data_IF_043504355215
#
_entry.id   IF_043504355215
#
_cell.length_a   1.000
_cell.length_b   1.000
_cell.length_c   1.000
_cell.angle_alpha   90.00
_cell.angle_beta   90.00
_cell.angle_gamma   90.00
#
_symmetry.space_group_name_H-M   'P 1'
#
loop_
_entity.id
_entity.type
_entity.pdbx_description
1 polymer ?
#
# COMPACT_ATOMS: atom_id res chain seq x y z
N UNK A 1 36.11 -9.46 12.04
CA UNK A 1 34.88 -9.73 11.46
C UNK A 1 34.09 -7.95 10.72
N UNK A 2 33.58 -8.87 9.64
CA UNK A 2 32.27 -7.52 8.64
C UNK A 2 31.48 -7.43 9.21
N UNK A 3 31.55 -6.27 9.05
CA UNK A 3 30.55 -5.18 9.60
C UNK A 3 29.39 -5.32 8.73
N UNK A 4 28.43 -6.31 8.97
CA UNK A 4 27.51 -6.62 8.37
C UNK A 4 26.40 -4.96 8.39
N UNK A 5 26.73 -4.83 6.67
CA UNK A 5 26.43 -3.22 6.27
C UNK A 5 24.57 -3.43 6.70
N UNK A 6 24.17 -2.95 7.53
CA UNK A 6 22.59 -3.17 7.58
C UNK A 6 21.85 -2.89 6.21
N UNK A 7 21.10 -3.50 5.85
CA UNK A 7 19.91 -3.07 4.72
C UNK A 7 19.30 -1.86 4.79
N UNK A 8 19.68 -0.84 4.12
CA UNK A 8 19.43 0.76 4.32
C UNK A 8 18.27 0.80 2.82
N UNK A 9 17.36 0.07 2.53
CA UNK A 9 16.40 0.19 1.58
C UNK A 9 17.40 0.42 -0.14
N UNK A 10 18.40 -0.21 -0.27
CA UNK A 10 19.38 -0.07 -1.26
C UNK A 10 18.81 -0.92 -2.50
N UNK A 11 18.06 -1.98 -2.01
CA UNK A 11 17.06 -2.52 -2.89
C UNK A 11 16.09 -1.91 -3.76
N UNK A 12 15.84 -0.74 -3.32
CA UNK A 12 14.73 -0.17 -3.72
C UNK A 12 15.60 0.85 -5.05
N UNK A 13 16.64 1.52 -4.82
CA UNK A 13 17.32 2.16 -5.46
C UNK A 13 17.82 1.74 -6.51
N UNK A 14 18.56 0.25 -6.60
CA UNK A 14 18.81 -0.94 -7.29
C UNK A 14 17.83 -1.14 -8.39
N UNK A 15 16.42 -1.27 -8.00
CA UNK A 15 15.06 -1.38 -8.52
C UNK A 15 15.11 0.02 -9.84
N UNK A 16 15.20 1.13 -9.11
CA UNK A 16 14.95 2.75 -9.52
C UNK A 16 16.18 2.33 -10.76
N UNK A 17 17.35 2.27 -10.40
CA UNK A 17 18.21 1.99 -11.07
C UNK A 17 18.31 1.09 -12.56
N UNK A 18 17.97 -0.08 -12.43
CA UNK A 18 17.89 -0.78 -13.39
C UNK A 18 16.57 -0.57 -14.30
N UNK A 19 15.63 -0.25 -14.14
CA UNK A 19 14.43 -0.07 -14.90
C UNK A 19 14.98 1.29 -15.92
N UNK A 20 15.71 2.55 -15.20
CA UNK A 20 16.58 3.74 -15.98
C UNK A 20 16.94 3.18 -17.11
N UNK A 21 18.04 2.03 -16.28
CA UNK A 21 19.31 1.60 -17.20
C UNK A 21 18.54 0.61 -18.45
N UNK A 22 17.40 0.17 -18.40
CA UNK A 22 17.31 -1.84 -18.85
C UNK A 22 16.12 -1.79 -19.44
N UNK A 23 15.09 -0.37 -18.69
CA UNK A 23 13.51 -0.48 -19.23
C UNK A 23 13.35 -0.65 -20.23
N UNK A 24 12.18 -0.69 -21.32
CA UNK A 24 11.65 -0.22 -22.32
C UNK A 24 11.03 0.91 -22.16
N UNK A 25 10.74 2.06 -23.09
CA UNK A 25 9.64 3.03 -22.94
C UNK A 25 8.46 2.68 -23.67
N UNK A 26 7.47 2.67 -23.14
CA UNK A 26 6.07 2.57 -23.74
C UNK A 26 5.25 3.56 -23.67
N UNK A 27 3.97 3.76 -24.18
CA UNK A 27 3.14 4.47 -24.29
C UNK A 27 2.12 4.02 -23.26
N UNK A 28 1.20 5.30 -22.35
CA UNK A 28 0.76 4.57 -20.92
C UNK A 28 -1.18 5.25 -21.57
N UNK A 29 -1.83 4.81 -21.11
CA UNK A 29 -3.32 5.40 -20.82
C UNK A 29 -3.28 7.10 -20.39
N UNK A 30 -2.14 8.01 -19.63
CA UNK A 30 -1.90 9.01 -19.01
C UNK A 30 -1.62 9.71 -20.12
N UNK A 31 -0.69 8.98 -21.39
CA UNK A 31 -0.65 10.05 -22.34
C UNK A 31 1.07 10.88 -21.94
N UNK A 32 1.18 10.51 -20.54
CA UNK A 32 3.05 10.65 -20.14
C UNK A 32 3.89 9.89 -20.90
N UNK A 33 3.86 8.48 -20.84
CA UNK A 33 4.29 7.53 -21.38
C UNK A 33 5.40 7.33 -19.93
N UNK A 34 5.98 5.57 -19.75
CA UNK A 34 6.69 4.93 -18.79
C UNK A 34 8.34 4.43 -19.52
N UNK A 35 9.31 4.39 -18.35
CA UNK A 35 9.86 3.50 -19.12
C UNK A 35 10.10 1.91 -18.32
N UNK A 36 9.92 0.85 -18.34
CA UNK A 36 9.67 -0.28 -17.43
C UNK A 36 10.13 -1.36 -17.58
N UNK A 37 9.99 -2.65 -16.96
CA UNK A 37 10.56 -3.93 -17.22
C UNK A 37 9.48 -4.48 -16.41
N UNK A 38 9.39 -5.75 -16.92
CA UNK A 38 8.59 -6.72 -16.50
C UNK A 38 9.34 -7.71 -15.34
N UNK A 39 8.64 -8.01 -14.51
CA UNK A 39 9.12 -8.96 -13.45
C UNK A 39 9.83 -8.59 -12.84
N UNK A 40 10.19 -7.63 -11.25
CA UNK A 40 11.07 -7.76 -10.69
C UNK A 40 10.51 -8.03 -9.46
N UNK A 41 11.91 -8.28 -8.01
CA UNK A 41 11.54 -8.58 -6.71
C UNK A 41 12.26 -7.78 -5.94
N UNK A 42 12.01 -7.36 -5.26
CA UNK A 42 12.72 -6.97 -3.77
C UNK A 42 12.66 -7.80 -3.07
N UNK A 43 13.44 -7.51 -1.67
CA UNK A 43 13.22 -8.22 -0.37
C UNK A 43 13.68 -6.97 0.41
N UNK A 44 13.13 -7.00 1.72
CA UNK A 44 12.99 -6.50 2.99
C UNK A 44 12.84 -7.28 3.93
N UNK A 45 14.25 -7.06 4.86
CA UNK A 45 14.35 -7.49 6.20
C UNK A 45 13.75 -6.55 7.08
N UNK A 46 12.71 -7.05 8.08
CA UNK A 46 11.84 -6.23 9.17
C UNK A 46 12.73 -6.76 10.49
N UNK A 47 13.51 -7.33 10.20
CA UNK A 47 14.39 -8.02 11.71
C UNK A 47 15.11 -6.78 12.14
N UNK A 48 15.66 -5.98 11.18
CA UNK A 48 16.81 -4.38 11.79
C UNK A 48 16.04 -3.43 11.50
N UNK A 49 14.97 -3.46 11.27
CA UNK A 49 14.28 -2.18 11.13
C UNK A 49 12.89 -2.25 10.33
N UNK A 50 11.76 -0.99 10.43
CA UNK A 50 11.08 -0.63 9.63
C UNK A 50 11.26 -0.05 8.15
N UNK A 51 11.17 -0.61 6.87
CA UNK A 51 11.09 -0.08 5.39
C UNK A 51 10.66 0.97 5.48
N UNK A 52 10.45 2.22 6.06
CA UNK A 52 9.89 3.34 5.86
C UNK A 52 11.59 4.50 4.97
N UNK A 53 11.79 4.19 3.74
CA UNK A 53 12.14 4.85 2.81
C UNK A 53 12.86 6.24 3.36
N UNK A 54 13.95 6.26 2.82
CA UNK A 54 15.07 7.77 3.49
C UNK A 54 15.62 8.64 2.51
N UNK A 55 15.22 7.88 1.07
CA UNK A 55 16.17 9.20 0.38
C UNK A 55 15.32 9.79 -0.12
N UNK A 56 13.77 10.18 0.24
CA UNK A 56 12.89 11.27 0.41
C UNK A 56 12.02 11.10 1.81
N UNK A 57 11.42 12.29 1.54
CA UNK A 57 10.50 12.26 3.23
C UNK A 57 9.57 11.42 2.92
N UNK A 58 9.31 10.79 3.76
CA UNK A 58 7.84 9.81 3.81
C UNK A 58 7.30 9.89 5.07
N UNK A 59 5.48 10.15 4.92
CA UNK A 59 4.61 10.13 6.06
C UNK A 59 4.05 8.88 6.07
N UNK A 60 4.37 7.97 7.68
CA UNK A 60 3.43 6.89 7.79
C UNK A 60 1.94 6.76 8.05
N UNK A 61 1.79 7.73 8.63
CA UNK A 61 -0.15 8.33 8.86
C UNK A 61 -0.85 8.07 7.66
N UNK A 62 -0.94 8.58 6.44
CA UNK A 62 -1.65 8.06 5.06
C UNK A 62 -1.36 6.90 5.18
N UNK A 63 -0.24 5.85 4.98
CA UNK A 63 0.00 4.70 4.13
C UNK A 63 -1.19 3.66 5.93
N UNK A 64 -0.60 4.34 7.16
CA UNK A 64 -1.33 3.38 8.27
C UNK A 64 -2.96 3.45 7.87
N UNK A 65 -3.79 4.42 7.39
CA UNK A 65 -4.87 4.90 7.48
C UNK A 65 -5.90 4.20 6.27
N UNK A 66 -4.79 4.32 5.46
CA UNK A 66 -5.32 3.34 4.20
C UNK A 66 -5.14 1.63 4.84
N UNK A 67 -4.55 1.71 5.21
CA UNK A 67 -4.11 0.26 5.69
C UNK A 67 -5.56 -0.12 6.43
N UNK A 68 -5.55 0.83 7.51
CA UNK A 68 -7.03 0.41 8.08
C UNK A 68 -7.96 0.18 7.87
N UNK A 69 -8.31 1.64 6.66
CA UNK A 69 -9.59 1.03 5.64
C UNK A 69 -9.52 0.18 5.67
N UNK A 70 -8.42 -0.54 4.34
CA UNK A 70 -8.63 -1.87 3.76
C UNK A 70 -9.11 -3.05 5.28
N UNK A 71 -8.70 -3.00 6.24
CA UNK A 71 -8.66 -4.02 7.12
C UNK A 71 -10.03 -3.80 7.73
N UNK A 72 -10.90 -2.86 7.84
CA UNK A 72 -12.13 -2.45 8.08
C UNK A 72 -13.28 -3.01 7.20
N UNK A 73 -12.82 -3.21 5.87
CA UNK A 73 -13.77 -4.14 4.39
C UNK A 73 -14.02 -2.39 4.28
N UNK A 74 -13.73 -1.10 4.54
CA UNK A 74 -14.38 -0.52 3.66
C UNK A 74 -14.08 -0.02 2.42
N UNK A 75 -15.09 0.92 1.84
CA UNK A 75 -14.78 1.08 0.24
C UNK A 75 -15.06 2.31 -0.08
N UNK A 76 -16.37 3.31 1.06
CA UNK A 76 -16.07 4.35 0.83
C UNK A 76 -14.61 6.06 1.06
N UNK A 77 -14.62 6.53 0.03
CA UNK A 77 -13.65 7.38 0.81
C UNK A 77 -13.90 8.96 1.61
N UNK A 78 -14.98 8.50 2.37
CA UNK A 78 -15.15 9.23 3.79
C UNK A 78 -14.55 9.11 5.00
N UNK A 79 -14.27 7.81 4.88
CA UNK A 79 -13.05 7.50 5.93
C UNK A 79 -11.76 7.86 5.80
N UNK A 80 -11.42 8.28 4.82
CA UNK A 80 -9.81 8.70 4.59
C UNK A 80 -9.92 10.20 4.73
N UNK A 81 -10.75 10.78 3.68
CA UNK A 81 -11.36 12.53 3.87
C UNK A 81 -11.27 13.08 5.06
N UNK A 82 -12.40 12.20 6.12
CA UNK A 82 -12.67 12.74 7.74
C UNK A 82 -10.81 12.88 8.35
N UNK A 83 -9.95 11.74 7.96
CA UNK A 83 -8.18 11.55 8.09
C UNK A 83 -7.67 12.57 7.58
N UNK A 84 -7.81 13.44 6.70
CA UNK A 84 -6.85 14.52 5.63
C UNK A 84 -6.20 13.52 4.86
N UNK A 85 -6.47 12.85 4.58
CA UNK A 85 -5.91 11.29 3.85
C UNK A 85 -6.22 11.17 2.41
N UNK A 86 -5.08 11.93 1.30
CA UNK A 86 -5.89 12.05 -0.30
C UNK A 86 -5.88 11.27 -1.32
N UNK A 87 -5.50 9.89 -0.81
CA UNK A 87 -4.85 9.02 -1.96
C UNK A 87 -5.87 8.71 -2.39
N UNK A 88 -7.20 8.79 -2.70
CA UNK A 88 -8.26 7.81 -3.26
C UNK A 88 -9.33 9.25 -3.87
N UNK A 89 -8.77 10.65 -3.67
CA UNK A 89 -9.72 11.64 -4.09
C UNK A 89 -10.24 11.93 -5.37
N UNK A 90 -9.42 11.66 -6.50
CA UNK A 90 -9.54 11.84 -7.52
C UNK A 90 -10.24 10.61 -8.63
N UNK A 91 -10.18 9.46 -8.21
CA UNK A 91 -11.42 8.43 -8.99
C UNK A 91 -12.78 8.58 -8.41
N UNK A 92 -13.48 8.72 -7.53
CA UNK A 92 -14.80 9.03 -7.69
C UNK A 92 -14.88 10.34 -7.83
N UNK A 93 -14.09 11.99 -7.61
CA UNK A 93 -14.30 13.07 -8.57
C UNK A 93 -14.59 12.73 -9.45
N UNK A 94 -13.78 11.89 -10.44
CA UNK A 94 -14.14 11.71 -12.17
C UNK A 94 -14.73 10.93 -12.58
N UNK A 95 -15.37 9.33 -11.34
CA UNK A 95 -17.27 9.04 -11.85
C UNK A 95 -17.94 10.45 -11.33
N UNK A 96 -18.09 11.09 -10.67
CA UNK A 96 -18.79 12.48 -10.05
C UNK A 96 -19.09 13.40 -11.41
N UNK A 97 -17.75 13.60 -12.07
CA UNK A 97 -17.83 14.80 -13.41
C UNK A 97 -18.69 14.44 -14.22
N UNK A 98 -18.82 12.80 -14.45
CA UNK A 98 -19.67 12.54 -15.79
C UNK A 98 -20.94 12.46 -15.26
N UNK A 99 -21.42 12.96 -13.93
CA UNK A 99 -22.98 12.37 -13.07
C UNK A 99 -23.61 13.70 -13.56
N UNK A 100 -25.18 13.60 -13.58
CA UNK A 100 -25.97 14.60 -13.73
C UNK A 100 -26.02 15.52 -12.69
N UNK A 101 -25.34 15.24 -11.68
CA UNK A 101 -25.74 16.24 -10.30
C UNK A 101 -24.16 17.14 -10.40
N UNK A 102 -23.27 16.78 -11.63
CA UNK A 102 -22.30 17.62 -11.38
C UNK A 102 -22.43 18.94 -12.27
N UNK A 103 -22.38 20.17 -11.47
CA UNK A 103 -22.36 21.78 -12.18
C UNK A 103 -21.05 22.60 -11.95
N UNK A 104 -19.84 21.82 -12.26
CA UNK A 104 -18.50 22.33 -12.57
C UNK A 104 -18.25 22.87 -11.13
N UNK A 105 -18.12 21.74 -9.82
CA UNK A 105 -17.54 22.19 -8.66
C UNK A 105 -15.68 21.28 -9.22
N UNK A 106 -14.91 21.94 -8.21
CA UNK A 106 -13.90 21.58 -8.27
C UNK A 106 -13.54 20.40 -7.80
N UNK A 107 -12.51 19.60 -7.23
CA UNK A 107 -11.91 18.50 -6.43
C UNK A 107 -11.83 18.56 -4.88
N UNK A 108 -11.50 19.95 -4.76
CA UNK A 108 -11.58 20.62 -2.96
C UNK A 108 -13.11 20.72 -2.68
N UNK A 109 -13.96 21.22 -3.79
CA UNK A 109 -15.58 21.54 -3.08
C UNK A 109 -15.81 20.14 -3.10
N UNK A 110 -15.72 19.30 -3.88
CA UNK A 110 -16.29 17.90 -3.88
C UNK A 110 -15.38 16.93 -2.46
N UNK A 111 -14.15 17.09 -2.36
CA UNK A 111 -14.03 16.63 -1.26
C UNK A 111 -14.00 17.17 0.21
N UNK A 112 -14.53 18.35 0.34
CA UNK A 112 -14.73 19.50 1.62
C UNK A 112 -16.25 18.99 1.59
N UNK A 113 -17.55 18.16 0.42
CA UNK A 113 -18.71 18.40 0.68
C UNK A 113 -18.86 16.53 1.20
N UNK A 114 -17.75 15.94 0.41
CA UNK A 114 -17.65 14.70 1.42
C UNK A 114 -17.58 14.70 3.03
N UNK A 115 -16.35 15.54 3.23
CA UNK A 115 -16.22 16.15 4.38
C UNK A 115 -17.06 16.49 5.60
N UNK A 116 -17.93 17.16 5.39
CA UNK A 116 -18.76 18.39 5.63
C UNK A 116 -20.27 17.18 6.03
N UNK A 117 -20.76 16.26 4.75
CA UNK A 117 -22.02 15.51 4.95
C UNK A 117 -21.51 14.36 6.23
N UNK A 118 -22.81 13.62 6.74
CA UNK A 118 -22.46 12.36 7.54
C UNK A 118 -22.55 11.46 6.36
N UNK A 119 -21.73 10.31 6.84
CA UNK A 119 -21.24 9.00 6.15
C UNK A 119 -22.78 8.41 5.51
N UNK A 120 -23.70 8.71 6.20
CA UNK A 120 -25.19 7.94 5.79
C UNK A 120 -25.62 9.05 4.46
N UNK A 121 -25.42 10.22 4.49
CA UNK A 121 -26.09 10.93 3.17
C UNK A 121 -25.89 10.24 1.92
N UNK A 122 -27.03 11.16 1.50
CA UNK A 122 -27.04 10.27 0.02
C UNK A 122 -26.06 10.66 -1.20
N UNK A 123 -25.61 11.72 -0.58
CA UNK A 123 -24.44 12.27 -1.60
C UNK A 123 -23.04 11.45 -1.24
N UNK A 124 -22.99 11.31 -0.05
CA UNK A 124 -21.71 10.30 0.30
C UNK A 124 -21.87 8.77 0.01
N UNK A 125 -22.74 8.36 0.34
CA UNK A 125 -23.44 6.97 0.02
C UNK A 125 -23.08 6.90 -1.17
N UNK A 126 -23.69 7.41 -2.62
CA UNK A 126 -23.46 7.67 -3.92
C UNK A 126 -21.96 7.99 -4.35
N UNK A 127 -21.62 9.10 -3.94
CA UNK A 127 -20.08 9.27 -4.90
C UNK A 127 -18.79 9.08 -4.18
N UNK A 128 -19.08 9.15 -2.15
CA UNK A 128 -18.00 8.47 -2.09
C UNK A 128 -17.19 7.15 -2.06
N UNK A 129 -18.06 6.40 -3.30
CA UNK A 129 -17.97 5.02 -2.83
C UNK A 129 -16.86 4.41 -4.44
N UNK A 130 -16.55 3.84 -3.68
CA UNK A 130 -15.18 3.10 -4.78
C UNK A 130 -15.52 2.01 -5.55
N UNK A 131 -17.15 1.20 -5.20
CA UNK A 131 -17.21 -0.12 -5.63
C UNK A 131 -16.74 -0.94 -4.94
N UNK A 132 -16.25 -2.64 -5.48
CA UNK A 132 -15.87 -3.56 -4.71
C UNK A 132 -13.77 -3.93 -4.69
N UNK A 133 -13.81 -2.43 -4.07
CA UNK A 133 -12.38 -2.28 -3.90
C UNK A 133 -11.79 -3.02 -2.91
N UNK A 134 -10.06 -2.99 -2.52
CA UNK A 134 -9.41 -3.39 -1.48
C UNK A 134 -9.97 -4.10 -0.28
N UNK A 135 -10.55 -3.49 0.86
CA UNK A 135 -11.60 -3.68 1.77
C UNK A 135 -12.72 -4.13 1.66
N UNK A 136 -13.29 -4.31 0.27
CA UNK A 136 -14.51 -5.41 0.13
C UNK A 136 -13.68 -6.55 -0.53
N UNK A 137 -13.31 -6.73 -1.05
CA UNK A 137 -12.24 -8.15 -1.65
C UNK A 137 -11.60 -9.05 -0.33
N UNK A 138 -11.04 -7.99 0.69
CA UNK A 138 -10.63 -8.58 1.73
C UNK A 138 -11.22 -9.30 2.74
N UNK A 139 -12.68 -8.85 3.06
CA UNK A 139 -13.76 -8.69 4.19
C UNK A 139 -14.74 -9.22 3.66
N UNK A 140 -15.25 -9.67 2.49
CA UNK A 140 -16.50 -9.96 2.07
C UNK A 140 -16.43 -10.39 0.41
N UNK A 141 -15.08 -11.16 0.30
CA UNK A 141 -15.21 -11.07 -1.03
C UNK A 141 -16.31 -11.99 -1.88
N UNK A 142 -16.55 -11.41 -3.06
CA UNK A 142 -17.58 -11.44 -4.12
C UNK A 142 -19.07 -11.82 -3.44
N UNK A 143 -18.87 -10.45 -2.96
CA UNK A 143 -20.26 -10.13 -1.56
C UNK A 143 -21.37 -11.71 -0.88
N UNK A 144 -20.05 -12.54 -0.57
CA UNK A 144 -20.71 -13.99 -0.16
C UNK A 144 -20.03 -14.15 1.19
N UNK A 145 -20.06 -13.23 1.97
CA UNK A 145 -19.73 -13.27 3.22
C UNK A 145 -17.98 -14.07 3.60
N UNK A 146 -17.32 -13.95 2.84
CA UNK A 146 -16.25 -14.67 2.59
C UNK A 146 -15.30 -13.39 3.43
N UNK A 147 -14.87 -13.50 4.61
CA UNK A 147 -13.73 -12.80 5.33
C UNK A 147 -12.42 -13.49 5.14
N UNK A 148 -11.62 -13.07 4.12
CA UNK A 148 -10.22 -13.43 3.95
C UNK A 148 -9.53 -13.40 5.05
N UNK A 149 -9.42 -12.15 5.70
CA UNK A 149 -8.74 -11.19 6.44
C UNK A 149 -8.55 -12.27 7.91
N UNK A 150 -9.90 -12.56 8.71
CA UNK A 150 -10.06 -13.44 9.64
C UNK A 150 -9.72 -14.66 9.23
N UNK A 151 -10.51 -15.50 8.07
CA UNK A 151 -9.45 -16.60 7.87
C UNK A 151 -8.47 -16.84 7.72
N UNK A 152 -7.39 -15.66 7.71
CA UNK A 152 -5.88 -15.76 7.42
C UNK A 152 -5.50 -15.96 8.94
N UNK A 153 -5.85 -14.57 9.96
CA UNK A 153 -5.48 -14.54 11.20
C UNK A 153 -5.69 -16.18 11.93
N UNK A 154 -7.16 -16.37 11.85
CA UNK A 154 -7.38 -18.23 12.63
C UNK A 154 -6.33 -19.12 11.72
N UNK A 155 -6.05 -19.26 10.73
CA UNK A 155 -5.30 -20.04 9.68
C UNK A 155 -3.56 -20.12 10.26
N UNK A 156 -3.14 -18.54 10.39
CA UNK A 156 -2.05 -18.04 10.97
C UNK A 156 -1.67 -19.05 12.10
N UNK A 157 -2.60 -19.23 12.78
CA UNK A 157 -2.83 -18.96 14.57
C UNK A 157 -2.71 -20.98 15.01
N UNK A 158 -3.52 -21.55 13.89
CA UNK A 158 -4.17 -22.96 14.30
C UNK A 158 -3.24 -23.85 13.12
N UNK A 159 -2.96 -23.29 11.89
CA UNK A 159 -2.19 -24.06 10.87
C UNK A 159 -0.99 -23.28 10.23
N UNK A 160 -0.04 -23.01 11.29
CA UNK A 160 0.71 -22.34 11.01
C UNK A 160 1.91 -22.86 9.54
N UNK A 161 2.02 -23.99 9.12
CA UNK A 161 2.89 -24.33 7.79
C UNK A 161 1.56 -24.63 7.24
N UNK A 162 0.61 -24.21 7.01
CA UNK A 162 -0.25 -23.91 5.71
C UNK A 162 0.27 -23.32 4.29
N UNK A 163 0.54 -23.86 2.91
CA UNK A 163 0.67 -22.83 1.91
C UNK A 163 -0.65 -22.13 1.70
N UNK A 164 -1.55 -22.08 2.26
CA UNK A 164 -2.34 -21.30 1.71
C UNK A 164 -3.35 -20.31 2.57
N UNK A 165 -1.79 -19.70 3.13
CA UNK A 165 -2.07 -18.37 3.50
C UNK A 165 -1.93 -17.43 3.08
N UNK A 166 -3.44 -16.51 2.10
CA UNK A 166 -3.65 -16.22 0.96
C UNK A 166 -4.46 -14.72 1.15
N UNK A 167 -4.48 -13.70 0.62
CA UNK A 167 -5.28 -12.84 0.59
C UNK A 167 -5.32 -12.32 -0.61
N UNK A 168 -6.89 -12.38 -1.58
CA UNK A 168 -6.74 -12.07 -3.13
C UNK A 168 -7.42 -10.83 -3.20
N UNK A 169 -7.32 -9.60 -3.77
CA UNK A 169 -7.99 -8.47 -4.19
C UNK A 169 -8.42 -8.58 -5.63
N UNK A 170 -7.97 -9.32 -6.43
CA UNK A 170 -8.30 -9.47 -7.87
C UNK A 170 -9.71 -10.61 -7.97
N UNK A 171 -10.86 -9.77 -8.34
CA UNK A 171 -12.13 -11.18 -8.46
C UNK A 171 -12.46 -10.64 -10.08
N UNK A 172 -12.24 -11.56 -11.12
CA UNK A 172 -12.67 -10.82 -11.76
C UNK A 172 -14.18 -10.71 -12.34
N UNK A 173 -14.73 -11.48 -11.56
CA UNK A 173 -16.28 -11.24 -11.31
C UNK A 173 -17.06 -9.09 -10.94
N UNK A 174 -16.05 -8.82 -10.33
CA UNK A 174 -16.36 -7.18 -10.03
C UNK A 174 -15.61 -6.55 -9.91
N UNK A 175 -13.88 -6.63 -11.32
CA UNK A 175 -12.98 -6.33 -11.21
C UNK A 175 -13.44 -4.70 -12.13
N UNK A 176 -14.60 -5.15 -12.96
CA UNK A 176 -14.91 -4.12 -13.77
C UNK A 176 -15.65 -2.67 -13.31
N UNK A 177 -16.57 -3.07 -11.86
CA UNK A 177 -17.39 -2.36 -10.71
C UNK A 177 -16.29 -1.52 -10.17
N UNK A 178 -15.22 -1.69 -10.05
CA UNK A 178 -14.04 -0.90 -8.89
C UNK A 178 -13.49 0.55 -9.91
N UNK A 179 -13.24 1.38 -9.00
CA UNK A 179 -13.28 2.80 -9.87
C UNK A 179 -11.83 2.36 -9.91
N UNK A 180 -10.85 1.34 -9.33
CA UNK A 180 -9.56 1.43 -9.80
C UNK A 180 -9.07 -0.33 -9.59
N UNK A 181 -9.19 -0.77 -10.77
CA UNK A 181 -8.58 -2.75 -10.59
C UNK A 181 -7.49 -2.62 -9.74
N UNK A 182 -7.41 -3.92 -8.66
CA UNK A 182 -5.97 -3.65 -7.90
C UNK A 182 -4.92 -4.17 -8.13
N UNK A 183 -3.92 -2.70 -7.88
CA UNK A 183 -2.61 -3.24 -8.43
C UNK A 183 -2.22 -4.09 -7.12
N UNK A 184 -2.05 -4.40 -5.69
CA UNK A 184 -1.91 -5.18 -4.83
C UNK A 184 -3.09 -5.92 -5.29
N UNK A 185 -2.50 -7.37 -5.77
CA UNK A 185 -3.66 -8.51 -6.60
C UNK A 185 -3.86 -9.20 -5.36
N UNK A 186 -2.46 -9.41 -4.74
CA UNK A 186 -2.01 -10.84 -4.10
C UNK A 186 -1.37 -11.26 -2.93
N UNK A 187 -1.52 -11.45 -1.79
CA UNK A 187 -0.56 -11.68 -0.63
C UNK A 187 -0.38 -13.20 -0.18
N UNK A 188 1.08 -13.37 -0.53
CA UNK A 188 0.69 -15.31 0.59
C UNK A 188 1.47 -14.60 1.70
N UNK A 189 1.45 -15.38 2.98
CA UNK A 189 2.18 -15.34 4.35
C UNK A 189 3.18 -16.69 4.76
N UNK A 190 3.84 -16.85 5.01
CA UNK A 190 4.76 -17.71 5.35
C UNK A 190 5.18 -17.92 6.98
N UNK A 191 4.70 -18.57 7.85
CA UNK A 191 5.62 -18.70 9.07
C UNK A 191 6.89 -19.66 8.88
N UNK A 192 7.91 -19.38 9.86
CA UNK A 192 8.70 -20.32 9.85
C UNK A 192 9.22 -21.45 10.65
N UNK A 193 9.86 -22.53 10.61
CA UNK A 193 10.08 -23.75 10.73
C UNK A 193 9.88 -23.30 12.37
N UNK A 194 10.27 -22.70 12.70
CA UNK A 194 10.31 -22.45 14.41
C UNK A 194 9.64 -22.25 14.77
N UNK A 195 8.52 -21.43 14.24
CA UNK A 195 7.24 -20.77 14.62
C UNK A 195 7.56 -19.24 15.00
N UNK A 196 8.58 -18.87 15.08
CA UNK A 196 8.86 -17.58 15.37
C UNK A 196 8.87 -16.45 14.29
N UNK A 197 8.40 -16.56 13.18
CA UNK A 197 8.58 -15.40 12.58
C UNK A 197 7.95 -15.44 11.25
N UNK A 198 7.44 -14.93 10.70
CA UNK A 198 5.78 -14.47 9.64
C UNK A 198 6.70 -13.15 8.70
N UNK A 199 6.34 -13.94 7.43
CA UNK A 199 6.95 -13.21 6.26
C UNK A 199 5.83 -13.17 5.29
N UNK A 200 5.86 -12.02 4.12
CA UNK A 200 4.66 -11.92 3.21
C UNK A 200 5.45 -11.39 2.00
N UNK A 201 4.57 -12.07 1.29
CA UNK A 201 5.03 -11.42 -0.48
C UNK A 201 3.76 -10.86 -0.99
N UNK A 202 4.15 -9.90 -1.50
CA UNK A 202 2.72 -9.34 -2.64
C UNK A 202 3.54 -9.59 -4.16
N UNK A 203 2.53 -9.61 -4.75
CA UNK A 203 2.24 -9.83 -6.15
C UNK A 203 1.95 -8.52 -6.56
N UNK A 204 2.08 -7.43 -6.78
CA UNK A 204 1.63 -6.28 -7.80
C UNK A 204 1.93 -6.19 -9.37
N UNK A 205 1.10 -6.04 -9.88
CA UNK A 205 0.48 -6.35 -11.22
C UNK A 205 1.11 -5.10 -12.17
N UNK A 206 0.91 -3.75 -11.17
CA UNK A 206 1.60 -2.60 -12.14
C UNK A 206 1.71 -1.74 -10.70
N UNK A 207 3.21 -1.23 -10.89
CA UNK A 207 3.73 0.14 -9.88
C UNK A 207 4.32 1.08 -9.94
N UNK A 208 4.00 2.64 -9.90
CA UNK A 208 4.74 3.45 -10.22
C UNK A 208 5.62 3.25 -9.44
N UNK A 209 7.06 3.00 -9.35
CA UNK A 209 8.18 2.96 -8.79
C UNK A 209 8.18 4.26 -8.06
N UNK A 210 8.10 5.25 -8.52
CA UNK A 210 8.68 6.84 -7.54
C UNK A 210 7.62 7.06 -6.33
N UNK A 211 6.08 6.91 -7.08
CA UNK A 211 5.18 7.46 -5.99
C UNK A 211 5.02 6.10 -5.40
N UNK A 212 4.01 5.31 -5.76
CA UNK A 212 3.73 4.23 -5.18
C UNK A 212 4.35 2.97 -4.57
N UNK A 213 5.37 2.51 -5.03
CA UNK A 213 6.18 1.49 -4.38
C UNK A 213 7.33 1.98 -3.07
N UNK A 214 7.39 3.32 -2.58
CA UNK A 214 7.87 3.83 -1.36
C UNK A 214 6.57 3.38 -0.41
N UNK A 215 5.17 3.35 -0.84
CA UNK A 215 3.74 3.63 -0.26
C UNK A 215 3.69 2.28 0.60
N UNK A 216 3.83 1.08 -0.76
CA UNK A 216 3.28 -0.49 -0.93
C UNK A 216 4.34 -0.91 0.45
N UNK A 217 5.72 -1.08 -0.11
CA UNK A 217 6.48 -1.42 0.92
C UNK A 217 6.72 -1.14 2.39
N UNK A 218 6.29 -0.27 2.63
CA UNK A 218 5.45 0.45 4.08
C UNK A 218 4.22 -0.11 4.58
N UNK A 219 3.36 -0.04 3.78
CA UNK A 219 2.19 -0.21 3.81
C UNK A 219 1.92 -2.32 4.82
N UNK A 220 2.72 -2.66 3.25
CA UNK A 220 2.68 -4.12 3.70
C UNK A 220 3.76 -4.72 4.50
N UNK A 221 4.48 -3.93 4.97
CA UNK A 221 5.69 -4.33 6.24
C UNK A 221 4.53 -4.15 7.36
N UNK A 222 4.30 -3.11 7.55
CA UNK A 222 3.43 -2.56 8.68
C UNK A 222 2.10 -3.62 8.64
N UNK A 223 1.50 -4.19 7.85
CA UNK A 223 0.39 -5.29 7.79
C UNK A 223 0.96 -6.69 8.47
N UNK A 224 2.34 -6.34 8.00
CA UNK A 224 2.71 -8.49 7.98
C UNK A 224 3.12 -7.67 9.68
N UNK A 225 3.65 -6.70 10.07
CA UNK A 225 3.47 -6.49 11.46
C UNK A 225 2.58 -6.75 12.45
N UNK A 226 1.53 -6.12 11.86
CA UNK A 226 0.68 -6.17 12.69
C UNK A 226 0.01 -7.68 12.81
N UNK A 227 -0.44 -8.22 11.74
CA UNK A 227 -0.26 -9.73 11.71
C UNK A 227 0.58 -10.65 12.87
N UNK A 228 1.64 -10.10 12.78
CA UNK A 228 2.86 -10.88 13.39
C UNK A 228 2.64 -10.96 15.15
N UNK A 229 1.71 -9.54 15.76
CA UNK A 229 2.25 -9.44 16.63
C UNK A 229 0.56 -10.44 17.56
N UNK A 230 -0.39 -10.28 16.77
CA UNK A 230 -1.73 -10.35 17.01
C UNK A 230 -1.72 -11.62 16.65
N UNK A 231 -0.91 -12.78 15.89
CA UNK A 231 -0.95 -14.22 16.01
C UNK A 231 -0.01 -14.65 16.72
N UNK A 232 1.14 -14.01 17.19
CA UNK A 232 2.26 -14.41 17.97
C UNK A 232 3.86 -14.28 17.78
N UNK A 233 3.83 -13.80 16.36
CA UNK A 233 5.07 -14.01 15.46
C UNK A 233 5.90 -13.02 15.72
N UNK A 234 6.94 -12.93 15.04
CA UNK A 234 7.88 -11.51 14.76
C UNK A 234 7.65 -11.13 13.25
N UNK A 235 7.67 -10.02 12.93
CA UNK A 235 7.81 -9.76 11.41
C UNK A 235 9.18 -9.69 10.54
N UNK A 236 9.10 -10.98 9.99
CA UNK A 236 11.22 -11.33 9.17
C UNK A 236 11.55 -10.63 7.68
N UNK A 237 10.25 -10.93 6.84
CA UNK A 237 10.52 -10.31 5.56
C UNK A 237 9.44 -9.85 5.02
N UNK A 238 9.61 -9.13 4.24
CA UNK A 238 9.12 -8.68 3.24
C UNK A 238 9.13 -8.91 1.92
N UNK A 239 8.81 -9.75 0.57
CA UNK A 239 9.09 -9.53 -0.33
C UNK A 239 8.04 -9.44 -1.42
N UNK A 240 8.47 -8.03 -2.29
CA UNK A 240 8.13 -7.48 -3.25
C UNK A 240 8.04 -7.51 -4.80
N UNK A 241 7.16 -8.80 -4.98
CA UNK A 241 7.20 -8.87 -6.68
C UNK A 241 6.52 -8.11 -7.78
N UNK A 242 6.85 -7.53 -8.51
CA UNK A 242 6.17 -6.67 -9.41
C UNK A 242 6.04 -6.93 -10.77
N UNK A 243 4.84 -6.83 -11.12
CA UNK A 243 4.85 -7.63 -12.93
C UNK A 243 5.17 -6.49 -13.79
N UNK A 244 4.52 -5.04 -13.98
CA UNK A 244 4.84 -4.10 -14.33
C UNK A 244 5.75 -2.77 -13.49
N UNK A 245 6.90 -2.93 -13.28
CA UNK A 245 7.71 -1.75 -12.62
C UNK A 245 8.28 -0.60 -13.16
N UNK A 246 7.87 0.31 -13.22
CA UNK A 246 7.62 1.34 -14.07
C UNK A 246 7.85 2.97 -13.58
N UNK A 247 8.43 3.61 -14.25
CA UNK A 247 8.71 5.00 -13.95
C UNK A 247 7.73 6.33 -14.79
N UNK A 248 7.49 6.81 -14.15
CA UNK A 248 7.34 7.78 -15.20
C UNK A 248 7.78 8.89 -16.11
N UNK A 249 7.77 9.26 -17.12
CA UNK A 249 8.99 9.88 -18.06
C UNK A 249 9.54 11.04 -17.33
N UNK A 250 8.42 11.43 -16.96
CA UNK A 250 8.38 12.94 -16.37
C UNK A 250 8.92 12.66 -14.12
N UNK A 251 9.35 11.94 -14.18
CA UNK A 251 10.13 11.11 -12.69
C UNK A 251 11.58 10.95 -13.24
N UNK A 252 12.20 11.19 -14.38
CA UNK A 252 12.97 10.49 -14.67
C UNK A 252 14.21 11.36 -13.63
N UNK A 253 14.31 12.41 -13.73
CA UNK A 253 15.14 13.89 -12.74
C UNK A 253 15.06 13.54 -11.77
N UNK A 254 13.99 13.45 -11.06
CA UNK A 254 13.42 13.18 -9.54
C UNK A 254 13.92 11.63 -8.99
N UNK A 255 13.95 10.71 -9.65
CA UNK A 255 14.31 9.63 -9.43
C UNK A 255 15.64 9.20 -9.56
N UNK A 256 16.85 10.16 -10.73
CA UNK A 256 18.68 10.17 -10.68
C UNK A 256 18.67 11.07 -9.25
N UNK A 257 18.16 11.88 -8.79
CA UNK A 257 17.93 12.71 -7.64
C UNK A 257 17.89 11.82 -6.68
N UNK A 258 17.45 11.05 -6.51
CA UNK A 258 16.95 9.73 -5.38
C UNK A 258 18.02 8.94 -5.52
N UNK A 259 18.53 8.52 -6.25
CA UNK A 259 19.21 7.53 -6.61
C UNK A 259 21.04 8.26 -5.87
N UNK A 260 21.39 8.90 -6.12
CA UNK A 260 22.14 9.59 -5.61
C UNK A 260 22.36 10.00 -4.25
N UNK A 261 20.89 9.79 -3.48
CA UNK A 261 21.12 10.22 -1.65
C UNK A 261 21.65 8.96 -1.51
N UNK A 262 22.21 9.42 -0.21
CA UNK A 262 23.01 8.05 0.64
C UNK A 262 21.55 8.00 1.83
N UNK A 263 21.28 6.54 1.57
CA UNK A 263 20.08 5.70 2.73
C UNK A 263 20.69 6.45 4.03
N UNK A 264 20.11 6.81 5.15
CA UNK A 264 19.47 6.89 6.54
C UNK A 264 19.17 5.67 6.50
N UNK A 265 19.53 4.94 8.20
CA UNK A 265 19.34 3.59 8.71
C UNK A 265 17.91 3.68 8.93
N UNK A 266 17.28 2.48 8.68
CA UNK A 266 15.55 2.49 8.87
C UNK A 266 15.64 2.42 10.28
N UNK A 267 13.85 3.23 10.33
CA UNK A 267 13.51 3.80 11.61
C UNK A 267 12.93 2.16 12.58
N UNK A 268 12.76 2.30 13.78
CA UNK A 268 11.79 1.46 14.11
C UNK A 268 10.62 1.60 14.29
N UNK A 269 9.11 0.31 14.17
CA UNK A 269 7.95 0.67 14.30
C UNK A 269 7.50 0.31 15.91
N UNK A 270 6.99 0.73 15.96
CA UNK A 270 6.48 0.81 17.14
C UNK A 270 5.01 0.17 17.88
N UNK A 271 3.96 -0.92 17.76
CA UNK A 271 2.71 -0.82 17.99
C UNK A 271 2.57 -0.82 19.28
N UNK A 272 1.36 -0.41 19.90
CA UNK A 272 0.79 -0.82 20.98
C UNK A 272 0.29 -2.33 21.45
N UNK A 273 1.21 -2.82 22.50
CA UNK A 273 1.56 -4.50 22.50
C UNK A 273 -0.17 -5.14 22.92
N UNK A 274 -0.83 -4.10 23.52
CA UNK A 274 -2.35 -4.45 24.29
C UNK A 274 -3.16 -4.51 23.52
N UNK A 275 -2.86 -4.34 22.31
CA UNK A 275 -3.59 -5.18 20.74
C UNK A 275 -3.53 -6.24 20.17
N UNK A 276 -4.81 -6.85 20.34
CA UNK A 276 -4.57 -8.53 20.57
C UNK A 276 -5.60 -8.97 19.22
N UNK A 277 -6.26 -7.91 19.13
CA UNK A 277 -6.91 -8.19 17.20
C UNK A 277 -6.50 -7.25 15.94
N UNK A 278 -6.32 -7.81 14.63
CA UNK A 278 -5.99 -7.52 13.69
C UNK A 278 -7.14 -6.01 13.62
N UNK A 279 -8.43 -6.19 13.92
CA UNK A 279 -9.54 -5.16 13.59
C UNK A 279 -9.69 -4.24 14.67
N UNK A 280 -8.90 -4.43 15.50
CA UNK A 280 -8.52 -3.25 17.23
C UNK A 280 -7.99 -1.94 16.86
N UNK A 281 -6.76 -2.43 15.82
CA UNK A 281 -5.77 -0.72 16.05
C UNK A 281 -6.56 -0.28 15.11
N UNK A 282 -6.06 0.93 15.90
CA UNK A 282 -6.11 2.42 15.47
C UNK A 282 -4.87 3.00 14.98
N UNK A 283 -4.98 4.38 14.09
CA UNK A 283 -3.91 5.12 14.19
C UNK A 283 -2.73 5.05 15.21
N UNK A 284 -3.72 5.62 16.95
CA UNK A 284 -2.92 5.90 17.43
C UNK A 284 -2.26 4.59 18.39
N UNK A 285 -2.16 3.35 17.76
CA UNK A 285 -1.39 2.26 18.27
C UNK A 285 -0.10 2.22 17.33
N UNK A 286 -0.10 3.37 16.25
CA UNK A 286 1.04 2.80 15.15
C UNK A 286 1.74 4.15 15.22
N UNK A 287 2.73 4.19 15.69
CA UNK A 287 4.00 4.78 15.50
C UNK A 287 5.36 4.73 15.21
N UNK A 288 6.32 5.36 14.37
CA UNK A 288 7.93 5.05 14.11
C UNK A 288 8.13 5.99 15.18
N UNK A 289 9.60 5.34 15.32
CA UNK A 289 10.83 5.70 16.02
C UNK A 289 11.79 6.31 15.26
N UNK A 290 12.84 7.23 15.83
CA UNK A 290 14.30 7.25 15.14
C UNK A 290 13.91 7.48 13.95
N UNK A 291 12.89 8.18 12.76
CA UNK A 291 13.21 8.42 11.49
C UNK A 291 13.64 9.28 11.23
N UNK A 292 14.87 9.37 10.26
CA UNK A 292 15.39 10.29 9.22
C UNK A 292 15.11 10.05 7.97
N UNK A 293 15.07 11.34 7.45
CA UNK A 293 15.01 11.25 5.81
C UNK A 293 15.43 12.06 5.23
N UNK A 294 16.23 12.46 3.84
CA UNK A 294 16.38 13.64 2.79
C UNK A 294 15.07 14.21 2.92
N UNK A 295 14.88 15.32 2.35
CA UNK A 295 14.00 15.90 1.64
C UNK A 295 12.91 15.87 1.05
N UNK A 296 11.51 16.18 0.62
CA UNK A 296 10.83 15.85 -0.27
C UNK A 296 11.24 15.61 -1.28
N UNK A 297 10.88 14.94 -2.18
CA UNK A 297 11.16 14.70 -4.03
C UNK A 297 9.09 14.79 -4.56
N UNK A 298 9.27 15.65 -4.91
CA UNK A 298 7.82 15.82 -5.66
C UNK A 298 7.67 15.20 -7.15
N UNK A 299 6.92 14.55 -7.44
CA UNK A 299 6.40 14.09 -8.52
C UNK A 299 4.65 14.53 -8.96
N UNK A 300 4.76 14.52 -10.32
CA UNK A 300 3.24 14.51 -10.58
C UNK A 300 2.75 13.54 -10.80
N UNK A 301 1.15 13.69 -10.46
CA UNK A 301 0.71 11.86 -10.00
C UNK A 301 -0.32 12.14 -11.88
N UNK A 302 0.25 10.71 -12.52
CA UNK A 302 -0.38 10.87 -13.47
C UNK A 302 -1.94 10.05 -13.22
N UNK A 303 -3.10 10.40 -13.87
CA UNK A 303 -4.36 9.59 -13.59
C UNK A 303 -4.63 9.92 -14.65
#
# INVERSE_FOLDING_TARGET
MRQEVKDRMKQYLDMCQYILENGQDRDDRTGTGTRSVFGYQTRYDLTDGFPLLTTKKMFLRPIAEELLWFIKGDTNIKYLVDRNVKIWNEWPYEAFKKSEDFHGETLEEFVAKIKELPADDPFVVKYGELGPVYGRQWRNFNNEGVDQVAKLVDSLKNNPFSRRHIICAWNPAEVDEMALPPCHAFLQFYVSNDKKYLSCQLYQRSADTFLGVPFNIASYALFTAMLAQVCGYKPKEFVHTIGDAHIYKDHFDVVKEQISRTPYPKCQLVLNPEVKSIFDFTIDDIKIENYQSHGKLVGKVSV
#
